data_IF_184176931038
#
_entry.id   IF_184176931038
#
_cell.length_a   1.000
_cell.length_b   1.000
_cell.length_c   1.000
_cell.angle_alpha   90.00
_cell.angle_beta   90.00
_cell.angle_gamma   90.00
#
_symmetry.space_group_name_H-M   'P 1'
#
loop_
_entity.id
_entity.type
_entity.pdbx_description
1 polymer ?
#
# COMPACT_ATOMS: atom_id res chain seq x y z
N UNK A 1 -0.92 6.92 -5.34
CA UNK A 1 -0.89 5.40 -4.46
C UNK A 1 -1.81 6.24 -2.80
N UNK A 2 -1.02 7.25 -1.87
CA UNK A 2 -1.83 8.21 -1.37
C UNK A 2 -3.14 9.12 -1.35
N UNK A 3 -2.60 10.21 -1.15
CA UNK A 3 -3.84 11.28 -1.86
C UNK A 3 -4.73 10.83 -2.87
N UNK A 4 -4.55 10.72 -3.82
CA UNK A 4 -5.69 10.51 -4.90
C UNK A 4 -6.16 8.67 -4.82
N UNK A 5 -5.39 8.16 -4.01
CA UNK A 5 -6.69 7.07 -3.32
C UNK A 5 -7.65 7.09 -2.42
N UNK A 6 -7.15 8.06 -1.57
CA UNK A 6 -7.61 8.67 -0.35
C UNK A 6 -8.97 8.88 -0.92
N UNK A 7 -9.17 10.14 -2.09
CA UNK A 7 -9.60 10.97 -2.47
C UNK A 7 -10.66 10.10 -3.28
N UNK A 8 -10.46 9.09 -4.44
CA UNK A 8 -11.01 8.27 -5.28
C UNK A 8 -12.10 7.66 -4.55
N UNK A 9 -11.35 6.63 -3.54
CA UNK A 9 -11.79 5.79 -2.92
C UNK A 9 -12.98 6.30 -2.22
N UNK A 10 -13.00 7.39 -1.43
CA UNK A 10 -14.13 8.24 -0.58
C UNK A 10 -15.07 8.36 -1.30
N UNK A 11 -14.95 8.68 -2.68
CA UNK A 11 -16.10 9.29 -3.77
C UNK A 11 -16.48 7.85 -4.18
N UNK A 12 -15.80 6.83 -4.48
CA UNK A 12 -16.82 5.68 -5.00
C UNK A 12 -16.79 4.43 -3.94
N UNK A 13 -16.46 5.19 -2.60
CA UNK A 13 -16.96 4.16 -1.55
C UNK A 13 -16.15 2.58 -1.17
N UNK A 14 -14.84 2.57 -2.03
CA UNK A 14 -14.41 1.51 -1.46
C UNK A 14 -13.46 1.23 -0.63
N UNK A 15 -13.72 0.13 0.53
CA UNK A 15 -12.80 -0.10 1.90
C UNK A 15 -11.42 0.87 1.70
N UNK A 16 -10.85 1.58 2.33
CA UNK A 16 -9.90 2.26 2.49
C UNK A 16 -8.89 1.37 3.91
N UNK A 17 -9.03 0.79 4.78
CA UNK A 17 -8.91 0.18 6.08
C UNK A 17 -7.63 -0.34 6.18
N UNK A 18 -7.17 -0.89 4.92
CA UNK A 18 -5.99 -1.21 4.58
C UNK A 18 -4.74 -1.07 4.30
N UNK A 19 -5.03 0.47 3.34
CA UNK A 19 -4.55 1.38 3.20
C UNK A 19 -3.98 2.63 3.90
N UNK A 20 -4.93 2.84 4.78
CA UNK A 20 -4.56 3.23 5.87
C UNK A 20 -3.37 2.62 7.03
N UNK A 21 -4.10 1.49 7.64
CA UNK A 21 -3.44 1.04 8.26
C UNK A 21 -2.08 0.56 7.96
N UNK A 22 -1.83 0.63 6.20
CA UNK A 22 -0.08 0.05 5.73
C UNK A 22 0.44 1.94 5.86
N UNK A 23 -0.20 3.11 5.73
CA UNK A 23 0.49 4.22 6.01
C UNK A 23 0.94 4.23 7.83
N UNK A 24 -0.32 3.81 8.37
CA UNK A 24 -0.20 3.58 10.10
C UNK A 24 1.17 2.71 10.56
N UNK A 25 1.50 2.03 9.79
CA UNK A 25 2.70 1.05 9.87
C UNK A 25 3.72 1.20 9.04
N UNK A 26 4.28 2.38 8.69
CA UNK A 26 5.02 3.28 8.08
C UNK A 26 5.39 3.11 6.37
N UNK A 27 4.36 3.13 6.07
CA UNK A 27 4.74 2.92 4.45
C UNK A 27 4.85 4.61 4.26
N UNK A 28 6.21 4.55 3.29
CA UNK A 28 6.14 5.62 2.27
C UNK A 28 4.65 6.18 1.49
N UNK A 29 4.29 4.89 0.72
CA UNK A 29 2.55 5.48 0.63
C UNK A 29 1.54 3.78 0.19
N UNK A 30 0.73 4.46 0.44
CA UNK A 30 0.01 3.59 0.31
C UNK A 30 -1.58 3.93 -0.08
N UNK A 31 -1.79 3.15 -0.97
CA UNK A 31 -3.50 3.16 -1.63
C UNK A 31 -4.22 1.69 -2.45
N UNK A 32 -4.93 2.60 -3.24
CA UNK A 32 -6.07 1.44 -4.06
C UNK A 32 -5.00 1.37 -5.03
N UNK A 33 -4.98 -0.01 -5.81
CA UNK A 33 -4.36 -0.31 -7.11
C UNK A 33 -5.48 -0.48 -8.23
N UNK A 34 -4.80 0.42 -9.51
CA UNK A 34 -6.00 0.35 -10.73
C UNK A 34 -7.82 0.60 -10.09
N UNK A 35 -8.90 -0.26 -10.96
CA UNK A 35 -9.86 -0.19 -9.53
C UNK A 35 -10.25 -0.61 -8.47
N UNK A 36 -9.53 -1.54 -7.55
CA UNK A 36 -9.45 -1.66 -6.65
C UNK A 36 -10.12 -3.44 -7.12
N UNK A 37 -10.16 -3.47 -6.03
CA UNK A 37 -9.84 -4.14 -4.54
C UNK A 37 -8.46 -3.70 -4.19
N UNK A 38 -7.53 -4.25 -4.73
CA UNK A 38 -6.13 -4.35 -4.59
C UNK A 38 -5.57 -2.89 -3.97
N UNK A 39 -4.56 -3.42 -2.73
CA UNK A 39 -4.33 -2.21 -2.21
C UNK A 39 -2.22 -2.53 -2.43
N UNK A 40 -2.05 -1.61 -2.89
CA UNK A 40 -0.14 -1.56 -2.92
C UNK A 40 -0.09 -0.21 -1.79
N UNK A 41 1.46 -0.68 -1.50
CA UNK A 41 1.98 0.03 0.06
C UNK A 41 3.48 0.06 -0.90
N UNK A 42 4.20 1.00 -0.82
CA UNK A 42 5.72 1.66 -0.95
C UNK A 42 6.45 1.68 0.45
N UNK A 43 7.32 1.25 0.54
CA UNK A 43 7.45 0.63 1.96
C UNK A 43 9.37 1.16 1.91
N UNK A 44 10.06 1.33 2.71
CA UNK A 44 11.43 0.94 3.13
C UNK A 44 11.57 -0.32 3.75
N UNK A 45 12.85 -0.79 3.55
CA UNK A 45 12.96 -2.10 3.65
C UNK A 45 12.81 -2.17 5.06
N UNK A 46 13.06 -1.44 6.39
CA UNK A 46 13.15 -1.25 7.71
C UNK A 46 11.87 -1.74 8.12
N UNK A 47 10.84 -1.17 7.24
CA UNK A 47 9.44 -0.62 7.88
C UNK A 47 8.51 -2.14 7.03
N UNK A 48 9.09 -2.90 5.94
CA UNK A 48 8.71 -3.57 4.96
C UNK A 48 7.95 -5.01 6.11
N UNK A 49 8.11 -5.37 7.55
CA UNK A 49 7.59 -6.29 7.55
C UNK A 49 6.47 -5.90 8.78
N UNK A 50 6.82 -4.74 9.18
CA UNK A 50 5.17 -4.15 9.84
C UNK A 50 4.00 -3.48 9.22
N UNK A 51 4.73 -3.48 7.88
CA UNK A 51 3.66 -3.17 6.56
C UNK A 51 2.63 -4.29 6.28
N UNK A 52 3.86 -5.47 6.12
CA UNK A 52 3.02 -6.40 5.53
C UNK A 52 2.38 -6.82 6.51
N UNK A 53 2.34 -6.83 7.99
CA UNK A 53 1.65 -7.64 9.25
C UNK A 53 0.27 -6.52 9.13
N UNK A 54 0.61 -4.97 9.05
CA UNK A 54 -0.88 -4.52 8.59
C UNK A 54 -1.81 -4.40 7.28
N UNK A 55 -1.47 -5.31 6.03
CA UNK A 55 -1.65 -5.42 5.72
C UNK A 55 -2.39 -7.03 5.60
N UNK A 56 -2.12 -7.95 6.10
CA UNK A 56 -2.23 -8.93 6.87
C UNK A 56 -1.58 -10.64 5.84
N UNK A 57 -1.96 -11.44 6.07
CA UNK A 57 -1.84 -12.77 5.57
C UNK A 57 -1.44 -13.19 4.50
N UNK A 58 -1.95 -12.30 3.16
CA UNK A 58 -1.84 -12.66 1.89
C UNK A 58 -1.13 -11.37 1.56
N UNK A 59 -0.36 -10.73 2.20
CA UNK A 59 0.38 -9.28 1.70
C UNK A 59 1.33 -10.06 0.58
N UNK A 60 1.54 -9.80 -0.47
CA UNK A 60 2.87 -10.16 -1.69
C UNK A 60 3.85 -8.79 -1.11
N UNK A 61 5.11 -9.32 -1.05
CA UNK A 61 6.23 -7.97 -1.21
C UNK A 61 6.98 -8.70 -2.30
N UNK A 62 7.61 -7.46 -2.84
CA UNK A 62 8.33 -7.69 -3.70
C UNK A 62 9.59 -6.27 -3.93
N UNK A 63 10.62 -6.54 -4.33
CA UNK A 63 11.78 -5.61 -4.69
C UNK A 63 11.25 -5.13 -6.00
N UNK A 64 11.33 -3.39 -5.47
CA UNK A 64 11.28 -2.73 -6.88
C UNK A 64 12.57 -2.09 -7.42
N UNK A 65 13.01 -1.65 -8.32
CA UNK A 65 13.96 -1.29 -8.76
C UNK A 65 14.09 -0.45 -10.16
N UNK A 66 14.25 0.47 -10.01
CA UNK A 66 14.21 1.68 -11.20
C UNK A 66 15.20 1.47 -12.05
N UNK A 67 14.85 0.68 -12.99
CA UNK A 67 15.67 0.90 -14.03
C UNK A 67 16.83 -0.25 -13.96
N UNK A 68 18.14 -0.11 -13.33
CA UNK A 68 18.64 -1.48 -13.10
C UNK A 68 18.21 -2.17 -12.06
N UNK A 69 18.19 -3.32 -12.21
CA UNK A 69 17.99 -4.83 -11.44
C UNK A 69 19.21 -5.18 -10.36
N UNK A 70 18.89 -6.37 -9.71
CA UNK A 70 20.07 -6.17 -8.60
C UNK A 70 21.33 -6.63 -8.90
#
# INVERSE_FOLDING_TARGET
MSLNSLCYGAALGLDQEMALGALMAGALGAGISGTGPAVAAFVDREREEAVARAMGPGALRVDVFQGAGP
#
